data_IF_073032445559
#
_entry.id   IF_073032445559
#
_cell.length_a   1.000
_cell.length_b   1.000
_cell.length_c   1.000
_cell.angle_alpha   90.00
_cell.angle_beta   90.00
_cell.angle_gamma   90.00
#
_symmetry.space_group_name_H-M   'P 1'
#
loop_
_entity.id
_entity.type
_entity.pdbx_description
1 polymer ?
#
# COMPACT_ATOMS: atom_id res chain seq x y z
N UNK A 1 4.46 -8.97 7.57
CA UNK A 1 4.54 -8.58 5.94
C UNK A 1 5.85 -8.68 5.46
N UNK A 2 7.32 -8.89 5.94
CA UNK A 2 8.44 -8.45 6.02
C UNK A 2 8.86 -9.78 5.17
N UNK A 3 8.07 -10.91 4.69
CA UNK A 3 8.70 -12.44 4.35
C UNK A 3 8.23 -12.21 2.88
N UNK A 4 7.24 -11.88 2.88
CA UNK A 4 6.31 -12.40 1.39
C UNK A 4 7.09 -11.11 0.24
N UNK A 5 7.68 -10.00 0.75
CA UNK A 5 8.36 -9.00 0.35
C UNK A 5 9.75 -9.24 0.17
N UNK A 6 10.24 -9.95 0.91
CA UNK A 6 11.65 -10.79 0.42
C UNK A 6 12.01 -11.61 -0.38
N UNK A 7 10.84 -12.37 -0.79
CA UNK A 7 10.86 -13.13 -2.18
C UNK A 7 10.76 -12.64 -3.18
N UNK A 8 10.29 -11.52 -3.75
CA UNK A 8 9.84 -10.98 -4.75
C UNK A 8 10.96 -10.94 -5.59
N UNK A 9 11.56 -11.14 -6.63
CA UNK A 9 12.57 -10.41 -7.40
C UNK A 9 12.23 -9.21 -7.65
N UNK A 10 12.89 -8.33 -7.46
CA UNK A 10 12.68 -6.31 -7.43
C UNK A 10 13.27 -6.15 -8.65
N UNK A 11 12.46 -6.50 -9.88
CA UNK A 11 12.99 -6.06 -11.34
C UNK A 11 12.64 -4.05 -10.95
N UNK A 12 13.00 -3.89 -12.30
CA UNK A 12 12.52 -1.86 -12.86
C UNK A 12 11.37 -2.16 -12.45
N UNK A 13 10.92 -2.53 -13.31
CA UNK A 13 9.14 -2.94 -13.20
C UNK A 13 8.07 -3.20 -12.01
N UNK A 14 8.42 -3.79 -11.03
CA UNK A 14 7.85 -4.12 -9.88
C UNK A 14 8.20 -3.23 -8.55
N UNK A 15 9.29 -2.69 -8.59
CA UNK A 15 9.93 -1.53 -8.10
C UNK A 15 9.51 -0.30 -8.15
N UNK A 16 8.93 0.38 -9.59
CA UNK A 16 8.01 1.17 -10.09
C UNK A 16 6.76 1.51 -9.15
N UNK A 17 5.99 0.52 -9.43
CA UNK A 17 4.87 -0.16 -8.98
C UNK A 17 4.90 0.00 -7.20
N UNK A 18 5.91 -0.61 -6.75
CA UNK A 18 6.12 -0.51 -5.05
C UNK A 18 6.02 1.03 -4.88
N UNK A 19 7.29 1.67 -5.25
CA UNK A 19 7.12 2.97 -4.86
C UNK A 19 5.65 3.63 -4.66
N UNK A 20 5.07 3.66 -6.24
CA UNK A 20 4.09 4.30 -6.23
C UNK A 20 2.95 3.95 -5.43
N UNK A 21 2.79 2.89 -4.90
CA UNK A 21 2.03 2.22 -3.64
C UNK A 21 2.56 2.94 -2.36
N UNK A 22 3.93 2.72 -2.17
CA UNK A 22 4.54 3.51 -1.01
C UNK A 22 4.11 4.91 -0.97
N UNK A 23 4.33 5.62 -2.09
CA UNK A 23 4.13 7.52 -1.72
C UNK A 23 2.61 7.50 -1.78
N UNK A 24 1.60 6.85 -1.99
CA UNK A 24 0.67 7.26 -2.29
C UNK A 24 0.03 6.48 -0.40
N UNK A 25 0.17 5.47 0.68
CA UNK A 25 0.48 5.68 2.11
C UNK A 25 1.66 6.32 2.59
N UNK A 26 2.68 6.84 2.64
CA UNK A 26 2.99 7.87 2.90
C UNK A 26 2.06 9.58 3.09
N UNK A 27 1.45 9.77 2.04
CA UNK A 27 0.53 10.83 1.76
C UNK A 27 -0.60 10.94 2.71
N UNK A 28 -1.19 9.46 2.46
CA UNK A 28 -2.31 9.25 3.64
C UNK A 28 -1.24 9.42 5.26
N UNK A 29 -0.17 8.72 5.48
CA UNK A 29 0.18 8.91 6.59
C UNK A 29 0.30 10.45 7.31
N UNK A 30 1.06 11.27 6.30
CA UNK A 30 0.84 12.70 6.71
C UNK A 30 -0.83 13.40 7.11
N UNK A 31 -1.40 13.11 5.91
CA UNK A 31 -2.85 13.29 6.48
C UNK A 31 -3.62 13.00 7.55
N UNK A 32 -3.25 11.73 7.83
CA UNK A 32 -3.51 11.21 9.43
C UNK A 32 -3.25 11.94 10.58
N UNK A 33 -1.97 12.25 10.15
CA UNK A 33 -1.04 13.08 11.13
C UNK A 33 -1.37 14.54 11.42
N UNK A 34 -2.16 15.12 10.08
CA UNK A 34 -2.67 16.62 10.40
C UNK A 34 -4.30 16.42 11.36
N UNK A 35 -5.44 15.41 10.58
CA UNK A 35 -5.99 15.14 10.93
C UNK A 35 -5.95 15.25 12.67
N UNK A 36 -4.92 14.09 13.11
CA UNK A 36 -4.87 14.24 14.51
C UNK A 36 -4.55 14.96 15.13
N UNK A 37 -3.82 15.95 14.72
CA UNK A 37 -3.69 17.12 15.30
C UNK A 37 -4.86 18.30 15.27
N UNK A 38 -5.15 18.20 14.08
CA UNK A 38 -6.41 18.87 14.29
C UNK A 38 -7.46 18.28 15.38
N UNK A 39 -7.55 17.12 15.31
CA UNK A 39 -8.76 16.67 16.66
C UNK A 39 -8.58 17.13 18.34
N UNK A 40 -6.77 17.08 18.18
CA UNK A 40 -6.25 17.20 19.52
C UNK A 40 -6.45 18.90 19.76
N UNK A 41 -6.64 19.65 18.59
CA UNK A 41 -6.57 21.02 18.87
C UNK A 41 -8.52 21.61 19.29
N UNK A 42 -9.25 21.25 18.51
CA UNK A 42 -10.56 21.72 18.13
C UNK A 42 -11.22 20.14 19.10
N UNK A 43 -10.97 19.47 19.64
CA UNK A 43 -11.67 18.24 20.48
C UNK A 43 -12.47 17.45 19.20
N UNK A 44 -13.22 16.44 20.03
CA UNK A 44 -14.48 15.38 18.79
C UNK A 44 -14.83 16.53 18.32
N UNK A 45 -14.89 16.14 16.83
CA UNK A 45 -15.78 16.36 15.86
C UNK A 45 -16.23 15.13 14.75
N UNK A 46 -17.28 15.28 14.47
CA UNK A 46 -17.52 13.84 13.52
C UNK A 46 -17.00 13.99 12.41
N UNK A 47 -16.74 15.12 11.75
CA UNK A 47 -16.31 15.14 10.44
C UNK A 47 -14.47 14.81 10.50
N UNK A 48 -13.86 15.19 11.41
CA UNK A 48 -12.91 14.45 11.89
C UNK A 48 -12.82 13.34 11.99
N UNK A 49 -13.65 12.90 13.43
CA UNK A 49 -13.58 11.36 13.26
C UNK A 49 -13.78 10.34 11.97
N UNK A 50 -14.85 11.28 10.91
CA UNK A 50 -15.11 10.34 9.44
C UNK A 50 -13.77 10.43 8.81
N UNK A 51 -13.32 11.59 8.84
CA UNK A 51 -11.90 11.52 7.99
C UNK A 51 -10.61 10.85 8.21
N UNK A 52 -10.64 10.77 9.71
CA UNK A 52 -9.58 9.43 10.32
C UNK A 52 -9.89 8.41 10.06
N UNK A 53 -10.90 7.82 9.66
CA UNK A 53 -11.90 6.36 9.51
C UNK A 53 -11.85 6.42 8.09
N UNK A 54 -12.13 6.98 7.42
CA UNK A 54 -11.74 7.25 5.68
C UNK A 54 -10.31 6.62 5.66
N UNK A 55 -9.38 7.83 6.15
CA UNK A 55 -7.98 7.56 6.07
C UNK A 55 -7.73 6.06 6.48
N UNK A 56 -7.62 5.87 7.51
CA UNK A 56 -7.28 4.41 7.92
C UNK A 56 -7.74 3.12 7.01
N UNK A 57 -8.98 3.32 6.36
CA UNK A 57 -9.24 2.32 4.97
C UNK A 57 -8.92 2.39 3.95
N UNK A 58 -8.87 3.85 3.91
CA UNK A 58 -8.10 3.93 1.68
C UNK A 58 -6.51 3.41 2.59
N UNK A 59 -5.61 3.30 3.44
CA UNK A 59 -4.67 2.74 3.78
C UNK A 59 -4.36 1.21 3.86
N UNK A 60 -5.40 0.94 3.91
CA UNK A 60 -5.84 -0.63 4.33
C UNK A 60 -5.70 -1.20 3.22
N UNK A 61 -6.60 -0.28 2.43
CA UNK A 61 -6.96 -0.96 0.86
C UNK A 61 -5.69 -0.98 0.21
N UNK A 62 -4.98 0.03 0.05
CA UNK A 62 -3.73 0.11 -0.52
C UNK A 62 -2.95 -1.26 -0.47
N UNK A 63 -2.77 -1.37 1.18
CA UNK A 63 -1.94 -2.67 1.33
C UNK A 63 -2.05 -3.75 0.74
N UNK A 64 -3.49 -4.12 0.87
CA UNK A 64 -4.20 -4.95 0.30
C UNK A 64 -4.28 -5.11 -1.05
N UNK A 65 -4.04 -4.47 -1.76
CA UNK A 65 -3.86 -3.73 -3.55
C UNK A 65 -2.42 -4.38 -3.78
N UNK A 66 -1.27 -3.61 -2.95
CA UNK A 66 -0.32 -4.10 -2.75
C UNK A 66 0.33 -5.32 -2.98
N UNK A 67 -0.29 -6.09 -2.11
CA UNK A 67 0.29 -7.54 -1.73
C UNK A 67 -0.80 -8.32 -2.75
N UNK A 68 -1.81 -8.06 -2.76
CA UNK A 68 -2.46 -9.26 -4.47
C UNK A 68 -1.95 -8.76 -5.62
N UNK A 69 -1.15 -7.34 -5.58
CA UNK A 69 -0.51 -7.30 -6.89
C UNK A 69 0.72 -7.63 -7.35
N UNK A 70 1.46 -8.08 -5.53
CA UNK A 70 2.67 -8.57 -5.79
C UNK A 70 2.40 -9.90 -5.93
N UNK A 71 1.25 -10.70 -5.51
CA UNK A 71 1.04 -12.17 -5.42
C UNK A 71 1.34 -12.70 -7.06
N UNK A 72 0.34 -11.66 -8.22
CA UNK A 72 -0.15 -11.67 -9.56
C UNK A 72 1.77 -12.08 -10.06
N UNK A 73 2.38 -10.52 -9.78
CA UNK A 73 3.65 -10.70 -10.62
C UNK A 73 4.43 -11.79 -10.47
N UNK A 74 4.65 -12.43 -8.59
CA UNK A 74 5.45 -13.67 -8.39
C UNK A 74 4.99 -14.71 -9.84
N UNK A 75 3.36 -14.74 -9.21
CA UNK A 75 2.90 -16.52 -10.25
C UNK A 75 2.96 -15.78 -12.15
N UNK A 76 2.96 -14.45 -12.31
CA UNK A 76 3.14 -14.25 -14.00
C UNK A 76 4.43 -14.98 -13.93
N UNK A 77 5.45 -14.20 -13.09
CA UNK A 77 7.16 -14.88 -13.43
C UNK A 77 7.00 -16.63 -13.64
N UNK A 78 7.01 -17.26 -12.77
CA UNK A 78 6.73 -18.57 -12.56
C UNK A 78 6.20 -19.55 -13.97
N UNK A 79 5.51 -18.82 -14.25
CA UNK A 79 4.63 -19.23 -16.08
C UNK A 79 5.64 -18.65 -16.97
N UNK A 80 6.42 -17.34 -16.88
CA UNK A 80 7.34 -17.40 -18.02
C UNK A 80 8.49 -18.77 -18.19
N UNK A 81 9.20 -18.50 -16.74
CA UNK A 81 10.21 -19.44 -16.62
C UNK A 81 9.49 -21.38 -17.56
N UNK A 82 8.41 -21.13 -17.17
CA UNK A 82 8.26 -22.96 -17.76
C UNK A 82 7.73 -23.06 -19.66
N UNK A 83 7.40 -21.69 -19.81
CA UNK A 83 7.24 -21.63 -21.17
C UNK A 83 8.88 -21.02 -22.02
N UNK A 84 9.78 -20.77 -21.32
CA UNK A 84 10.60 -20.78 -22.04
C UNK A 84 11.67 -21.78 -22.17
N UNK A 85 11.24 -23.13 -21.70
CA UNK A 85 12.29 -24.56 -21.41
C UNK A 85 11.36 -25.21 -22.57
N UNK A 86 10.48 -24.90 -23.18
CA UNK A 86 9.62 -25.77 -23.97
C UNK A 86 9.95 -25.59 -25.87
#
# INVERSE_FOLDING_TARGET
INYEMASLEVTPETKKVLDAYLEKVALLTADYKNLTAELSEKGIDEKIINALITNLQLRLQLLIELKDTLNELNTTNTFKDEKVSI
#
